data_IF_854322794862
#
_entry.id   IF_854322794862
#
_cell.length_a   1.000
_cell.length_b   1.000
_cell.length_c   1.000
_cell.angle_alpha   90.00
_cell.angle_beta   90.00
_cell.angle_gamma   90.00
#
_symmetry.space_group_name_H-M   'P 1'
#
loop_
_entity.id
_entity.type
_entity.pdbx_description
1 polymer ?
#
# COMPACT_ATOMS: atom_id res chain seq x y z
N UNK A 1 -9.73 0.74 -6.10
CA UNK A 1 -10.36 -0.53 -6.52
C UNK A 1 -9.43 -1.73 -5.60
N UNK A 2 -9.26 -2.46 -4.79
CA UNK A 2 -8.09 -2.82 -3.81
C UNK A 2 -8.43 -3.96 -4.71
N UNK A 3 -7.30 -4.90 -4.01
CA UNK A 3 -7.30 -6.19 -4.68
C UNK A 3 -7.71 -7.14 -3.40
N UNK A 4 -8.29 -8.17 -3.75
CA UNK A 4 -9.14 -9.11 -2.91
C UNK A 4 -8.01 -10.29 -3.02
N UNK A 5 -7.39 -11.62 -2.49
CA UNK A 5 -6.70 -12.99 -2.71
C UNK A 5 -7.56 -13.65 -2.08
N UNK A 6 -8.34 -14.39 -2.46
CA UNK A 6 -8.96 -15.14 -1.86
C UNK A 6 -8.20 -16.72 -1.49
N UNK A 7 -8.92 -17.50 -1.00
CA UNK A 7 -8.12 -19.27 -0.07
C UNK A 7 -7.65 -19.64 -1.84
N UNK A 8 -6.70 -20.43 -1.79
CA UNK A 8 -5.82 -20.80 -2.89
C UNK A 8 -5.19 -19.69 -4.45
N UNK A 9 -6.16 -18.41 -4.09
CA UNK A 9 -5.52 -17.45 -5.06
C UNK A 9 -4.04 -17.43 -5.24
N UNK A 10 -3.46 -16.88 -6.48
CA UNK A 10 -2.45 -16.67 -7.49
C UNK A 10 -2.33 -15.86 -7.70
N UNK A 11 -1.49 -15.06 -7.70
CA UNK A 11 -1.25 -13.31 -7.89
C UNK A 11 0.10 -12.76 -7.91
N UNK A 12 0.67 -12.97 -8.86
CA UNK A 12 1.88 -12.40 -9.51
C UNK A 12 2.05 -10.99 -10.33
N UNK A 13 2.46 -9.77 -9.57
CA UNK A 13 2.27 -8.45 -10.63
C UNK A 13 3.52 -7.92 -10.27
N UNK A 14 3.65 -6.86 -11.37
CA UNK A 14 5.14 -6.43 -11.34
C UNK A 14 4.89 -4.91 -12.00
N UNK A 15 4.88 -3.72 -10.98
CA UNK A 15 4.90 -2.43 -11.17
C UNK A 15 6.48 -1.82 -11.77
N UNK A 16 6.34 -1.09 -13.02
CA UNK A 16 7.44 -0.29 -13.50
C UNK A 16 7.30 0.92 -13.57
N UNK A 17 8.01 1.44 -13.15
CA UNK A 17 7.86 2.95 -12.94
C UNK A 17 9.14 3.91 -13.86
N UNK A 18 9.86 4.51 -14.68
CA UNK A 18 10.53 5.28 -15.70
C UNK A 18 9.81 6.83 -14.88
N UNK A 19 10.81 7.48 -14.15
CA UNK A 19 9.96 9.34 -13.95
C UNK A 19 11.18 9.96 -14.80
N UNK A 20 10.50 10.81 -15.46
CA UNK A 20 11.61 12.18 -15.58
C UNK A 20 11.41 13.01 -14.78
N UNK A 21 12.73 13.80 -15.29
CA UNK A 21 13.32 14.96 -13.92
C UNK A 21 12.20 15.43 -12.93
N UNK A 22 11.43 16.44 -13.00
CA UNK A 22 10.94 16.62 -11.76
C UNK A 22 9.45 15.99 -11.69
N UNK A 23 8.94 14.84 -12.37
CA UNK A 23 8.09 14.56 -12.22
C UNK A 23 7.37 13.91 -11.00
N UNK A 24 6.32 14.55 -10.86
CA UNK A 24 5.32 13.88 -9.63
C UNK A 24 4.66 12.32 -10.00
N UNK A 25 4.30 11.36 -8.93
CA UNK A 25 4.41 10.06 -8.92
C UNK A 25 3.24 10.13 -7.44
N UNK A 26 2.12 9.26 -7.67
CA UNK A 26 1.49 8.42 -6.47
C UNK A 26 1.21 7.29 -6.98
N UNK A 27 1.68 6.54 -6.11
CA UNK A 27 0.88 5.31 -6.42
C UNK A 27 0.58 4.51 -5.07
N UNK A 28 -0.01 4.23 -5.03
CA UNK A 28 -1.61 2.97 -3.79
C UNK A 28 -2.02 2.00 -4.54
N UNK A 29 -1.30 0.68 -3.54
CA UNK A 29 -1.76 -0.57 -3.83
C UNK A 29 -1.90 -1.53 -2.37
N UNK A 30 -3.98 -1.53 -2.37
CA UNK A 30 -4.03 -2.16 -1.27
C UNK A 30 -4.61 -3.32 -1.48
N UNK A 31 -4.29 -4.23 -0.04
CA UNK A 31 -4.24 -5.76 -0.97
C UNK A 31 -5.45 -6.51 0.62
N UNK A 32 -6.68 -7.27 0.60
CA UNK A 32 -7.21 -7.74 1.79
C UNK A 32 -6.64 -9.16 1.33
N UNK A 33 -6.79 -9.72 2.17
CA UNK A 33 -6.66 -11.16 2.36
C UNK A 33 -7.70 -12.11 2.84
N UNK A 34 -8.72 -12.59 1.60
CA UNK A 34 -10.04 -13.09 1.59
C UNK A 34 -11.24 -12.48 2.19
N UNK A 35 -12.10 -12.71 2.13
CA UNK A 35 -13.40 -11.74 2.17
C UNK A 35 -14.11 -11.90 3.92
N UNK A 36 -13.10 -11.09 4.77
CA UNK A 36 -13.38 -11.27 6.35
C UNK A 36 -15.24 -11.32 6.70
N UNK A 37 -15.49 -10.32 5.76
CA UNK A 37 -17.10 -10.55 6.00
C UNK A 37 -17.93 -11.92 5.98
N UNK A 38 -17.07 -13.10 5.16
CA UNK A 38 -17.66 -14.33 4.54
C UNK A 38 -16.76 -15.01 5.54
N UNK A 39 -16.33 -14.72 6.35
CA UNK A 39 -15.06 -15.61 7.24
C UNK A 39 -14.07 -16.59 6.97
N UNK A 40 -13.93 -15.84 5.29
CA UNK A 40 -12.95 -16.57 4.63
C UNK A 40 -11.58 -16.67 5.13
N UNK A 41 -10.66 -17.48 5.02
CA UNK A 41 -9.74 -17.41 5.72
C UNK A 41 -8.14 -17.93 4.43
N UNK A 42 -7.47 -17.20 4.08
CA UNK A 42 -6.27 -17.65 3.15
C UNK A 42 -5.35 -18.54 3.16
N UNK A 43 -5.38 -19.96 3.75
CA UNK A 43 -4.98 -21.24 4.12
C UNK A 43 -4.25 -21.54 3.15
N UNK A 44 -3.88 -21.34 2.27
CA UNK A 44 -3.30 -21.27 0.82
C UNK A 44 -3.54 -20.10 -0.07
N UNK A 45 -2.03 -20.18 -0.43
CA UNK A 45 -2.33 -18.98 -1.55
C UNK A 45 -0.46 -18.56 -1.88
N UNK A 46 -0.81 -17.62 -3.15
CA UNK A 46 0.42 -17.09 -3.40
C UNK A 46 0.15 -15.62 -3.57
N UNK A 47 1.04 -14.98 -3.12
CA UNK A 47 1.05 -13.54 -3.28
C UNK A 47 2.55 -12.84 -3.53
N UNK A 48 2.61 -12.08 -4.55
CA UNK A 48 4.07 -11.92 -5.40
C UNK A 48 3.90 -10.83 -5.87
N UNK A 49 4.41 -9.12 -4.94
CA UNK A 49 4.18 -7.84 -5.53
C UNK A 49 5.22 -7.18 -5.54
N UNK A 50 6.02 -6.68 -6.85
CA UNK A 50 7.00 -6.73 -7.05
C UNK A 50 7.16 -5.17 -7.82
N UNK A 51 7.75 -3.89 -6.92
CA UNK A 51 7.72 -2.38 -6.95
C UNK A 51 9.41 -2.55 -7.41
N UNK A 52 10.03 -1.54 -8.91
CA UNK A 52 10.71 -0.68 -8.97
C UNK A 52 10.30 0.81 -9.93
N UNK A 53 10.95 1.48 -8.99
CA UNK A 53 10.64 2.76 -9.57
C UNK A 53 11.84 3.26 -9.57
N UNK A 54 12.51 4.14 -11.19
CA UNK A 54 13.65 4.71 -10.84
C UNK A 54 13.21 6.25 -11.51
N UNK A 55 14.21 6.92 -11.74
CA UNK A 55 14.30 8.48 -12.06
C UNK A 55 15.78 8.63 -12.52
N UNK A 56 15.32 9.18 -14.08
CA UNK A 56 16.19 9.19 -14.74
C UNK A 56 16.75 7.99 -14.75
N UNK A 57 16.66 6.94 -15.08
CA UNK A 57 17.41 5.79 -15.03
C UNK A 57 18.07 5.27 -13.82
N UNK A 58 17.81 5.68 -12.34
CA UNK A 58 18.56 5.47 -11.53
C UNK A 58 17.62 4.98 -10.56
N UNK A 59 17.70 3.78 -9.73
CA UNK A 59 16.53 2.83 -9.42
C UNK A 59 16.67 3.63 -7.58
N UNK A 60 15.46 4.83 -7.40
CA UNK A 60 14.48 4.89 -6.25
C UNK A 60 13.87 4.47 -5.14
N UNK A 61 13.54 3.32 -5.52
CA UNK A 61 12.21 2.87 -4.88
C UNK A 61 12.41 1.04 -5.54
N UNK A 62 12.59 0.14 -4.64
CA UNK A 62 12.24 -0.87 -4.77
C UNK A 62 10.95 -1.43 -3.33
N UNK A 63 10.46 -2.52 -3.52
CA UNK A 63 9.52 -3.23 -2.81
C UNK A 63 9.35 -4.52 -3.32
N UNK A 64 9.46 -5.98 -2.64
CA UNK A 64 9.33 -7.06 -2.66
C UNK A 64 8.48 -7.60 -1.91
N UNK A 65 6.75 -7.46 -1.73
CA UNK A 65 6.50 -8.31 -0.75
C UNK A 65 6.09 -9.97 -1.71
N UNK A 66 6.68 -10.78 -0.63
CA UNK A 66 6.15 -12.39 -1.03
C UNK A 66 5.17 -13.04 0.13
N UNK A 67 3.99 -13.69 -0.21
CA UNK A 67 3.61 -13.89 0.71
C UNK A 67 3.21 -16.23 0.36
N UNK A 68 3.10 -16.77 0.59
CA UNK A 68 3.45 -18.28 0.22
C UNK A 68 2.88 -19.71 1.39
N UNK A 69 2.20 -20.03 0.80
CA UNK A 69 1.38 -21.03 1.60
C UNK A 69 0.18 -21.11 2.64
N UNK A 70 0.35 -21.11 3.87
CA UNK A 70 -0.80 -20.71 4.65
C UNK A 70 -0.53 -19.02 5.21
N UNK A 71 -0.95 -18.27 4.13
CA UNK A 71 -0.62 -16.98 4.18
C UNK A 71 -1.82 -16.46 5.49
N UNK A 72 -2.68 -17.17 6.32
CA UNK A 72 -3.66 -16.53 7.35
C UNK A 72 -2.76 -16.92 8.53
N UNK A 73 -1.84 -17.59 8.61
CA UNK A 73 -0.78 -18.08 9.63
C UNK A 73 0.46 -17.40 9.62
N UNK A 74 1.01 -16.86 8.51
CA UNK A 74 2.01 -15.76 8.26
C UNK A 74 1.22 -14.45 8.80
N UNK A 75 -0.05 -13.75 8.62
CA UNK A 75 -0.31 -12.62 9.18
C UNK A 75 -0.62 -12.55 10.36
N UNK A 76 -0.92 -13.31 10.90
CA UNK A 76 -0.71 -13.24 12.38
C UNK A 76 0.43 -12.81 13.06
N UNK A 77 1.61 -12.80 12.25
CA UNK A 77 3.06 -12.91 13.19
C UNK A 77 3.32 -10.97 13.28
N UNK A 78 3.37 -10.79 14.32
CA UNK A 78 3.98 -9.06 14.70
C UNK A 78 4.37 -8.43 13.23
N UNK A 79 5.54 -9.28 12.88
CA UNK A 79 6.29 -8.61 11.83
C UNK A 79 5.95 -8.27 10.46
N UNK A 80 4.13 -9.24 10.16
CA UNK A 80 3.72 -9.42 9.02
C UNK A 80 2.54 -8.27 8.99
N UNK A 81 1.78 -8.67 9.96
CA UNK A 81 0.70 -7.94 9.63
C UNK A 81 -0.31 -7.76 11.20
N UNK A 82 1.02 -8.69 12.37
CA UNK A 82 0.17 -8.68 14.02
C UNK A 82 -1.17 -9.39 13.97
N UNK A 83 -2.13 -9.87 12.57
CA UNK A 83 -3.48 -9.95 12.84
C UNK A 83 -4.38 -9.53 12.42
N UNK A 84 -3.96 -8.39 11.94
CA UNK A 84 -4.54 -7.56 10.59
C UNK A 84 -4.74 -8.52 8.77
N UNK A 85 -5.54 -8.02 8.02
CA UNK A 85 -5.69 -8.68 7.23
C UNK A 85 -5.96 -8.08 5.68
N UNK A 86 -5.92 -6.62 5.81
CA UNK A 86 -5.73 -5.80 4.60
C UNK A 86 -4.88 -4.99 5.39
N UNK A 87 -4.06 -4.61 3.84
CA UNK A 87 -2.48 -3.66 4.34
C UNK A 87 -2.70 -2.75 3.09
N UNK A 88 -1.82 -1.50 2.89
CA UNK A 88 -2.04 -0.58 1.90
C UNK A 88 -0.14 -0.34 2.00
N UNK A 89 0.36 0.14 0.33
CA UNK A 89 1.72 0.71 0.32
C UNK A 89 1.33 2.15 -0.23
N UNK A 90 1.64 2.74 0.23
CA UNK A 90 1.90 4.42 -0.67
C UNK A 90 2.79 4.50 -1.00
N UNK A 91 3.42 5.19 -2.65
CA UNK A 91 4.40 5.71 -2.42
C UNK A 91 3.93 7.14 -3.29
N UNK A 92 4.78 8.48 -2.81
CA UNK A 92 5.08 9.55 -3.34
C UNK A 92 6.00 9.93 -3.35
N UNK A 93 6.57 10.42 -4.91
CA UNK A 93 7.66 11.20 -5.28
C UNK A 93 6.93 12.26 -5.55
N UNK A 94 7.72 13.79 -5.26
CA UNK A 94 7.62 15.04 -5.78
C UNK A 94 8.40 15.74 -4.52
N UNK A 95 7.32 17.40 -4.99
CA UNK A 95 7.91 18.38 -4.21
C UNK A 95 7.59 18.27 -2.63
N UNK A 96 7.76 19.21 -2.20
CA UNK A 96 7.01 19.31 -0.50
C UNK A 96 7.08 17.94 0.52
N UNK A 97 7.61 17.09 0.35
CA UNK A 97 7.37 15.55 0.93
C UNK A 97 7.67 16.19 2.40
N UNK A 98 8.55 16.83 3.04
CA UNK A 98 8.97 16.91 4.48
C UNK A 98 7.46 17.51 4.73
N UNK A 99 6.99 18.83 4.22
CA UNK A 99 5.58 19.70 4.78
C UNK A 99 4.22 18.23 5.20
N UNK A 100 4.38 17.46 4.01
CA UNK A 100 3.29 16.50 3.89
C UNK A 100 3.37 14.93 5.01
N UNK A 101 4.65 15.05 5.47
CA UNK A 101 4.77 13.69 6.33
C UNK A 101 4.44 14.17 7.45
N UNK A 102 4.13 14.79 8.50
CA UNK A 102 3.34 14.78 9.58
C UNK A 102 2.02 14.78 9.95
N UNK A 103 1.39 15.34 8.50
CA UNK A 103 -0.14 15.45 8.48
C UNK A 103 -0.73 14.27 7.91
N UNK A 104 0.52 13.43 6.82
CA UNK A 104 0.29 12.14 6.80
C UNK A 104 0.53 11.14 7.96
N UNK A 105 0.93 11.47 9.07
CA UNK A 105 0.95 10.04 9.68
C UNK A 105 -0.17 10.41 10.49
N UNK A 106 -0.57 12.02 10.94
CA UNK A 106 -1.76 11.93 11.56
C UNK A 106 -3.00 11.49 11.25
N UNK A 107 -3.02 11.23 9.87
CA UNK A 107 -4.37 10.92 8.80
C UNK A 107 -3.85 9.16 9.00
N UNK A 108 -2.91 9.03 9.11
CA UNK A 108 -2.69 7.00 9.47
C UNK A 108 -2.99 6.49 10.24
N UNK A 109 -2.63 7.22 11.59
CA UNK A 109 -3.23 7.11 12.88
C UNK A 109 -2.67 5.74 13.46
N UNK A 110 -2.84 4.97 14.26
CA UNK A 110 -2.37 3.74 15.07
C UNK A 110 -2.44 2.64 13.83
N UNK A 111 -1.53 1.96 13.95
CA UNK A 111 -1.61 0.73 12.50
C UNK A 111 -0.94 1.18 11.32
N UNK A 112 -0.45 2.61 11.12
CA UNK A 112 -0.11 3.16 10.05
C UNK A 112 1.22 3.94 10.35
N UNK A 113 2.17 4.03 9.10
CA UNK A 113 3.54 4.56 9.83
C UNK A 113 4.14 4.77 8.32
N UNK A 114 4.64 6.60 8.14
CA UNK A 114 4.90 7.01 7.07
C UNK A 114 6.35 7.68 7.56
N UNK A 115 7.46 7.40 6.26
CA UNK A 115 8.60 8.25 6.09
C UNK A 115 9.05 8.83 5.21
N UNK A 116 9.95 9.71 4.68
CA UNK A 116 10.29 10.05 3.68
C UNK A 116 12.19 10.48 3.73
N UNK A 117 12.91 9.96 2.77
CA UNK A 117 13.96 10.01 2.53
C UNK A 117 14.32 9.72 1.05
N UNK A 118 15.63 9.91 0.53
CA UNK A 118 15.95 9.93 -1.06
C UNK A 118 15.11 10.07 -1.88
N UNK A 119 14.18 11.75 -2.00
CA UNK A 119 13.42 11.99 -2.74
C UNK A 119 12.17 11.25 -2.83
N UNK A 120 11.63 10.23 -1.80
CA UNK A 120 10.45 9.77 -2.33
C UNK A 120 9.71 9.87 -0.41
N UNK A 121 8.55 9.76 -0.06
CA UNK A 121 7.65 9.38 0.36
C UNK A 121 7.38 7.96 0.72
N UNK A 122 7.55 7.22 1.74
CA UNK A 122 6.47 5.85 2.01
C UNK A 122 5.32 5.70 3.03
N UNK A 123 4.11 5.30 2.79
CA UNK A 123 3.80 4.80 3.58
C UNK A 123 3.06 4.04 4.03
N UNK A 124 2.88 2.93 4.76
CA UNK A 124 2.90 1.87 5.02
C UNK A 124 0.84 1.77 5.80
N UNK A 125 0.00 0.84 6.02
CA UNK A 125 -0.82 0.64 6.56
C UNK A 125 -1.31 -1.11 6.75
N UNK A 126 -1.32 -1.30 8.30
CA UNK A 126 -1.89 -2.47 8.29
C UNK A 126 -3.73 -2.60 8.90
N UNK A 127 -4.60 -2.82 8.40
CA UNK A 127 -6.12 -2.77 8.98
C UNK A 127 -6.76 -4.34 8.97
N UNK A 128 -7.68 -4.35 10.06
CA UNK A 128 -8.36 -5.53 10.38
C UNK A 128 -9.34 -5.87 9.10
N UNK A 129 -9.78 -4.99 8.02
CA UNK A 129 -11.03 -5.18 6.89
C UNK A 129 -10.52 -3.85 6.13
N UNK A 130 -11.65 -4.08 5.14
CA UNK A 130 -11.70 -3.02 3.80
C UNK A 130 -11.85 -1.41 4.44
N UNK A 131 -12.73 -1.58 5.60
CA UNK A 131 -13.23 -0.70 6.14
C UNK A 131 -12.43 0.56 6.98
N UNK A 132 -11.95 -0.27 7.65
CA UNK A 132 -10.71 0.30 8.21
C UNK A 132 -9.46 0.78 7.60
N UNK A 133 -9.32 0.11 6.93
CA UNK A 133 -8.15 0.27 5.61
C UNK A 133 -8.69 1.81 5.01
N UNK A 134 -9.34 1.44 4.43
CA UNK A 134 -10.08 3.16 3.38
C UNK A 134 -10.71 4.36 4.50
N UNK A 135 -11.19 3.86 5.44
CA UNK A 135 -11.08 5.25 6.30
C UNK A 135 -10.12 6.04 6.70
N UNK A 136 -8.57 5.24 6.54
CA UNK A 136 -7.40 6.44 6.78
C UNK A 136 -6.44 6.34 5.18
N UNK A 137 -7.14 4.92 4.26
CA UNK A 137 -6.87 5.56 2.96
C UNK A 137 -7.14 6.51 2.12
N UNK A 138 -8.67 6.76 1.86
CA UNK A 138 -8.85 7.29 1.06
C UNK A 138 -8.56 9.29 2.04
N UNK A 139 -8.43 9.41 3.05
CA UNK A 139 -8.20 11.04 3.16
C UNK A 139 -6.27 10.95 3.21
N UNK A 140 -5.46 9.96 3.44
CA UNK A 140 -4.03 9.88 3.30
C UNK A 140 -3.93 9.82 1.64
N UNK A 141 -4.36 9.34 0.89
CA UNK A 141 -4.38 9.85 -0.78
C UNK A 141 -5.00 11.26 -0.69
N UNK A 142 -5.74 11.19 -0.25
CA UNK A 142 -6.83 13.16 -1.01
C UNK A 142 -5.31 14.29 -0.07
N UNK A 143 -4.66 13.74 0.82
CA UNK A 143 -3.96 14.68 0.88
C UNK A 143 -2.61 14.98 0.30
N UNK A 144 -2.12 13.79 -0.26
CA UNK A 144 -1.29 13.67 -1.02
C UNK A 144 -1.55 14.11 -2.45
N UNK A 145 -3.01 13.96 -2.65
CA UNK A 145 -2.70 14.67 -3.98
C UNK A 145 -3.44 16.12 -4.24
N UNK A 146 -3.40 16.82 -3.12
CA UNK A 146 -2.83 18.16 -2.85
C UNK A 146 -3.86 19.29 -3.36
N UNK A 147 -4.68 18.52 -3.15
CA UNK A 147 -5.93 19.25 -3.40
C UNK A 147 -6.98 18.75 -4.81
N UNK A 148 -6.11 18.30 -5.86
CA UNK A 148 -6.71 17.74 -6.74
C UNK A 148 -7.54 16.25 -6.81
N UNK A 149 -9.02 16.34 -7.31
CA UNK A 149 -9.86 15.05 -6.99
C UNK A 149 -9.35 13.75 -7.41
N UNK A 150 -9.43 12.51 -6.32
CA UNK A 150 -8.61 11.73 -6.50
C UNK A 150 -9.43 10.99 -8.22
N UNK A 151 -9.00 10.07 -8.48
CA UNK A 151 -9.90 9.24 -9.46
C UNK A 151 -10.45 8.31 -9.20
N UNK A 152 -11.65 8.49 -9.94
CA UNK A 152 -12.77 7.60 -9.57
C UNK A 152 -12.64 6.13 -8.85
N UNK A 153 -12.05 5.80 -9.60
CA UNK A 153 -10.84 4.09 -9.50
C UNK A 153 -10.38 4.02 -7.84
N UNK A 154 -10.08 5.22 -7.11
CA UNK A 154 -9.70 5.20 -5.59
C UNK A 154 -10.63 5.73 -4.61
N UNK A 155 -12.08 6.16 -5.41
CA UNK A 155 -13.27 6.59 -4.66
C UNK A 155 -13.96 5.20 -4.00
N UNK A 156 -13.69 4.46 -5.19
CA UNK A 156 -14.92 3.33 -5.22
C UNK A 156 -14.90 2.28 -4.06
#
# INVERSE_FOLDING_TARGET
QETILFNGGMLRRRLEVDLAGSSEFLAVEAVLFGRTAMGESVRSGSFHDRWRIRREGRLQFADDVRLEGDIADQLVRPAVLGGNRAMATIIFTGQDMDALLDPLRDVLGEGGGASAWGGKLLARIAAPDSLELRSRLIPALSLLMKGRPLPKVWQL
#
